data_IF_899413237810
#
_entry.id   IF_899413237810
#
_cell.length_a   1.000
_cell.length_b   1.000
_cell.length_c   1.000
_cell.angle_alpha   90.00
_cell.angle_beta   90.00
_cell.angle_gamma   90.00
#
_symmetry.space_group_name_H-M   'P 1'
#
loop_
_entity.id
_entity.type
_entity.pdbx_description
1 polymer ?
#
# COMPACT_ATOMS: atom_id res chain seq x y z
N UNK A 1 20.00 14.05 -2.57
CA UNK A 1 18.73 13.58 -2.17
C UNK A 1 18.76 12.39 -2.91
N UNK A 2 18.40 11.31 -2.29
CA UNK A 2 18.19 9.71 -2.70
C UNK A 2 17.05 9.98 -3.34
N UNK A 3 17.52 8.24 -4.36
CA UNK A 3 16.31 8.56 -5.36
C UNK A 3 15.87 6.39 -5.20
N UNK A 4 14.65 6.62 -5.24
CA UNK A 4 13.78 4.86 -4.99
C UNK A 4 13.66 4.72 -6.67
N UNK A 5 13.94 3.48 -6.96
CA UNK A 5 13.82 2.88 -8.09
C UNK A 5 12.08 2.60 -7.65
N UNK A 6 11.28 2.63 -9.02
CA UNK A 6 9.45 2.35 -8.90
C UNK A 6 9.95 1.13 -9.22
N UNK A 7 9.24 -0.47 -8.91
CA UNK A 7 9.48 -1.80 -9.63
C UNK A 7 7.35 -1.86 -9.49
N UNK A 8 7.03 -2.44 -10.48
CA UNK A 8 5.93 -3.52 -10.73
C UNK A 8 5.52 -4.00 -9.72
N UNK A 9 4.19 -3.77 -9.38
CA UNK A 9 3.52 -4.78 -7.91
C UNK A 9 3.13 -5.93 -8.97
N UNK A 10 4.15 -6.90 -7.95
CA UNK A 10 3.75 -8.45 -7.47
C UNK A 10 3.40 -8.97 -6.64
N UNK A 11 2.77 -9.97 -6.63
CA UNK A 11 2.33 -10.66 -5.42
C UNK A 11 4.08 -11.34 -4.70
N UNK A 12 5.02 -11.78 -5.01
CA UNK A 12 6.04 -12.12 -4.75
C UNK A 12 6.89 -10.65 -3.98
N UNK A 13 6.99 -9.57 -5.16
CA UNK A 13 7.65 -8.19 -4.47
C UNK A 13 7.14 -7.57 -3.23
N UNK A 14 5.56 -7.94 -3.18
CA UNK A 14 5.13 -7.18 -2.33
C UNK A 14 4.39 -8.07 -0.95
N UNK A 15 4.64 -9.52 -0.99
CA UNK A 15 4.56 -10.34 0.04
C UNK A 15 5.16 -10.20 1.36
N UNK A 16 6.83 -9.37 1.36
CA UNK A 16 6.55 -8.80 2.95
C UNK A 16 6.08 -7.74 3.57
N UNK A 17 5.40 -7.08 2.49
CA UNK A 17 4.45 -5.70 2.87
C UNK A 17 2.98 -5.58 3.22
N UNK A 18 2.62 -6.80 2.44
CA UNK A 18 1.36 -6.66 2.49
C UNK A 18 0.67 -8.22 1.56
N UNK A 19 -0.92 -7.55 0.68
CA UNK A 19 -0.95 -8.63 0.09
C UNK A 19 -1.75 -7.54 -1.22
N UNK A 20 -1.84 -8.02 -2.20
CA UNK A 20 -2.66 -7.02 -3.67
C UNK A 20 -3.96 -7.71 -3.82
N UNK A 21 -4.55 -6.93 -3.65
CA UNK A 21 -6.44 -7.22 -4.10
C UNK A 21 -6.33 -7.45 -5.97
N UNK A 22 -6.64 -8.45 -6.27
CA UNK A 22 -7.19 -8.39 -7.73
C UNK A 22 -8.53 -8.37 -8.16
N UNK A 23 -9.04 -7.92 -9.31
CA UNK A 23 -10.52 -8.59 -9.48
C UNK A 23 -10.32 -9.94 -9.80
N UNK A 24 -11.29 -10.27 -8.99
CA UNK A 24 -11.97 -11.87 -9.46
C UNK A 24 -13.67 -11.87 -10.21
N UNK A 25 -13.15 -12.72 -10.85
CA UNK A 25 -14.78 -13.26 -11.29
C UNK A 25 -15.39 -13.74 -10.29
N UNK A 26 -17.44 -13.46 -10.69
CA UNK A 26 -18.08 -13.53 -10.02
C UNK A 26 -17.69 -14.76 -9.11
N UNK A 27 -18.19 -15.04 -8.24
CA UNK A 27 -18.27 -16.17 -7.06
C UNK A 27 -16.77 -16.46 -6.60
N UNK A 28 -15.68 -15.86 -7.16
CA UNK A 28 -14.56 -16.06 -7.10
C UNK A 28 -14.42 -15.76 -5.02
N UNK A 29 -15.31 -15.42 -4.32
CA UNK A 29 -14.64 -14.89 -2.82
C UNK A 29 -14.32 -16.31 -1.94
N UNK A 30 -13.26 -16.17 -0.65
CA UNK A 30 -12.47 -16.53 -0.38
C UNK A 30 -11.31 -16.71 -0.47
N UNK A 31 -10.82 -17.88 -1.56
CA UNK A 31 -9.86 -17.69 -2.82
C UNK A 31 -9.32 -16.49 -2.55
N UNK A 32 -9.85 -15.71 -3.63
CA UNK A 32 -9.58 -14.23 -3.92
C UNK A 32 -9.61 -13.23 -3.31
N UNK A 33 -9.86 -13.42 -2.07
CA UNK A 33 -10.24 -12.40 -0.57
C UNK A 33 -8.54 -11.89 -0.11
N UNK A 34 -8.44 -10.32 -0.12
CA UNK A 34 -7.56 -10.06 0.57
C UNK A 34 -8.03 -9.99 2.57
N UNK A 35 -7.01 -10.36 3.02
CA UNK A 35 -6.88 -11.21 4.60
C UNK A 35 -7.34 -9.69 5.15
N UNK A 36 -7.98 -9.21 5.66
CA UNK A 36 -7.84 -7.79 6.39
C UNK A 36 -8.39 -8.49 8.44
N UNK A 37 -7.35 -7.96 8.94
CA UNK A 37 -7.46 -7.69 10.21
C UNK A 37 -7.90 -6.18 11.27
N UNK A 38 -9.18 -6.01 11.05
CA UNK A 38 -9.98 -4.85 11.26
C UNK A 38 -10.29 -5.00 13.03
N UNK A 39 -10.01 -5.83 13.63
CA UNK A 39 -10.66 -6.03 15.08
C UNK A 39 -10.15 -5.39 15.98
N UNK A 40 -9.08 -4.77 16.07
CA UNK A 40 -8.71 -4.10 17.46
C UNK A 40 -8.88 -1.70 17.24
N UNK A 41 -10.15 -2.11 17.52
CA UNK A 41 -11.21 -0.91 17.59
C UNK A 41 -12.23 -0.73 16.60
N UNK A 42 -13.14 0.57 16.07
CA UNK A 42 -13.70 0.53 15.68
C UNK A 42 -13.40 0.85 13.67
N UNK A 43 -13.57 -0.43 12.69
CA UNK A 43 -13.25 -0.38 11.42
C UNK A 43 -13.36 1.41 10.92
N UNK A 44 -12.94 1.84 9.81
CA UNK A 44 -12.83 2.71 9.28
C UNK A 44 -12.83 2.76 7.62
N UNK A 45 -13.86 3.27 6.81
CA UNK A 45 -13.83 3.24 5.46
C UNK A 45 -14.16 5.06 5.45
N UNK A 46 -13.56 5.23 4.75
CA UNK A 46 -13.36 6.75 3.97
C UNK A 46 -12.88 6.71 2.75
N UNK A 47 -13.10 7.71 1.62
CA UNK A 47 -12.81 8.06 0.82
C UNK A 47 -11.86 9.78 0.70
N UNK A 48 -11.12 9.98 0.43
CA UNK A 48 -10.06 10.78 0.73
C UNK A 48 -9.54 11.36 -0.76
N UNK A 49 -10.08 12.88 -0.71
CA UNK A 49 -9.40 13.61 -2.20
C UNK A 49 -8.25 14.10 -1.41
N UNK A 50 -7.05 13.57 -2.42
CA UNK A 50 -5.56 14.11 -2.26
C UNK A 50 -5.25 14.71 -3.73
N UNK A 51 -4.60 15.70 -3.18
CA UNK A 51 -3.61 16.68 -4.34
C UNK A 51 -2.22 16.31 -4.31
N UNK A 52 -2.02 16.05 -5.90
CA UNK A 52 -0.62 15.58 -6.03
C UNK A 52 0.39 16.75 -5.04
N UNK A 53 1.55 16.62 -4.54
CA UNK A 53 1.83 16.67 -3.55
C UNK A 53 3.75 16.63 -3.48
N UNK A 54 3.84 16.24 -5.27
CA UNK A 54 5.52 15.57 -5.26
C UNK A 54 5.43 14.16 -4.75
N UNK A 55 6.73 13.67 -5.01
CA UNK A 55 7.09 12.37 -5.00
C UNK A 55 7.71 12.13 -3.61
N UNK A 56 8.41 13.40 -3.17
CA UNK A 56 9.36 13.00 -2.53
C UNK A 56 8.72 12.96 -0.61
N UNK A 57 9.51 12.35 -0.06
CA UNK A 57 9.42 12.21 1.37
C UNK A 57 9.88 12.27 2.26
N UNK A 58 9.86 12.39 3.74
CA UNK A 58 10.77 12.55 4.71
C UNK A 58 10.17 11.58 5.84
N UNK A 59 8.93 11.11 5.50
CA UNK A 59 8.13 10.59 6.76
C UNK A 59 7.80 9.75 6.19
N UNK A 60 7.32 8.01 7.29
CA UNK A 60 6.50 7.12 7.00
C UNK A 60 5.81 6.35 7.71
N UNK A 61 4.65 6.35 7.93
CA UNK A 61 3.46 5.83 8.69
C UNK A 61 3.60 3.86 9.17
N UNK A 62 3.11 4.06 10.40
CA UNK A 62 2.19 2.31 10.24
C UNK A 62 1.57 2.09 10.90
N UNK A 63 0.60 0.91 10.85
CA UNK A 63 -0.37 0.34 11.85
C UNK A 63 0.07 -0.40 12.37
N UNK A 64 0.30 -0.75 13.82
CA UNK A 64 1.03 -1.68 14.37
C UNK A 64 0.07 -2.93 14.93
N UNK A 65 -1.35 -2.38 14.94
CA UNK A 65 -2.48 -3.57 15.53
C UNK A 65 -4.04 -3.95 14.53
N UNK A 66 -3.65 -3.44 13.16
CA UNK A 66 -4.57 -3.44 12.33
C UNK A 66 -4.09 -3.71 10.85
N UNK A 67 -4.65 -4.25 9.54
CA UNK A 67 -4.46 -3.83 8.44
C UNK A 67 -4.97 -2.57 7.93
N UNK A 68 -4.40 -2.48 6.65
CA UNK A 68 -4.34 -1.14 5.95
C UNK A 68 -4.99 -1.41 4.74
N UNK A 69 -6.18 -1.51 4.45
CA UNK A 69 -6.41 -1.49 2.27
C UNK A 69 -6.65 -0.19 1.64
N UNK A 70 -6.05 -0.33 1.03
CA UNK A 70 -5.63 1.03 -0.41
C UNK A 70 -5.76 0.67 -1.58
N UNK A 71 -6.71 1.76 -2.07
CA UNK A 71 -7.19 2.08 -3.83
C UNK A 71 -7.36 3.28 -4.41
N UNK A 72 -7.51 3.22 -5.77
CA UNK A 72 -8.51 4.56 -6.23
C UNK A 72 -9.49 4.34 -6.76
N UNK A 73 -10.40 5.15 -6.60
CA UNK A 73 -11.74 5.47 -6.96
C UNK A 73 -11.87 5.87 -8.77
N UNK A 74 -11.22 6.10 -8.96
CA UNK A 74 -10.87 6.76 -10.33
C UNK A 74 -10.07 6.10 -11.42
N UNK A 75 -9.67 5.15 -11.00
CA UNK A 75 -8.96 3.69 -11.98
C UNK A 75 -7.08 4.69 -12.19
N UNK A 76 -6.89 5.33 -11.81
CA UNK A 76 -5.42 5.96 -12.06
C UNK A 76 -4.71 5.22 -11.34
N UNK A 77 -3.18 4.72 -11.74
CA UNK A 77 -2.10 4.27 -11.30
C UNK A 77 -1.72 4.99 -9.98
N UNK A 78 -1.18 4.70 -9.34
CA UNK A 78 -0.43 5.74 -8.04
C UNK A 78 0.95 4.83 -7.56
N UNK A 79 1.38 5.80 -6.60
CA UNK A 79 3.13 5.36 -6.00
C UNK A 79 2.71 4.66 -4.41
N UNK A 80 3.75 3.82 -4.04
CA UNK A 80 3.39 3.66 -3.06
C UNK A 80 4.82 3.60 -2.40
N UNK A 81 5.70 3.96 -1.18
CA UNK A 81 7.15 3.44 -1.13
C UNK A 81 6.41 2.87 0.42
N UNK A 82 7.26 1.58 0.38
CA UNK A 82 7.00 0.62 1.64
C UNK A 82 8.09 0.05 2.38
N UNK A 83 8.26 -0.50 3.67
CA UNK A 83 9.59 -1.38 4.58
C UNK A 83 8.81 -1.97 4.97
N UNK A 84 9.52 -3.15 5.59
CA UNK A 84 8.83 -4.23 5.94
C UNK A 84 8.67 -3.51 7.91
N UNK A 85 7.51 -4.74 8.22
CA UNK A 85 7.43 -4.66 9.20
C UNK A 85 8.61 -5.48 10.21
N UNK A 86 8.60 -4.83 11.32
CA UNK A 86 9.68 -5.39 12.79
C UNK A 86 10.56 -5.23 12.81
N UNK A 87 11.18 -3.76 12.20
CA UNK A 87 12.18 -2.88 12.36
C UNK A 87 11.60 -1.62 12.92
N UNK A 88 12.49 -0.97 13.96
CA UNK A 88 12.01 0.24 14.45
C UNK A 88 11.93 1.35 13.46
N UNK A 89 13.00 1.64 13.15
CA UNK A 89 13.24 2.89 11.56
C UNK A 89 13.87 2.13 10.09
N UNK A 90 13.28 2.35 9.50
CA UNK A 90 13.54 1.70 8.16
C UNK A 90 14.61 2.92 7.58
N UNK A 91 15.92 2.28 7.01
CA UNK A 91 16.95 3.03 6.44
C UNK A 91 16.65 2.94 4.71
N UNK A 92 17.62 3.43 4.13
CA UNK A 92 16.72 3.60 2.60
C UNK A 92 16.84 2.55 1.73
N UNK A 93 17.78 1.43 2.18
CA UNK A 93 18.03 -0.07 1.70
C UNK A 93 17.02 -0.89 2.08
N UNK A 94 16.07 -0.75 2.94
CA UNK A 94 14.90 -1.50 3.40
C UNK A 94 13.42 -0.97 2.76
N UNK A 95 13.60 0.30 1.91
CA UNK A 95 12.33 1.01 1.47
C UNK A 95 12.52 0.43 -0.05
N UNK A 96 11.03 0.01 -0.38
CA UNK A 96 10.66 -0.22 -1.93
C UNK A 96 9.60 0.59 -2.53
N UNK A 97 9.96 0.85 -3.52
CA UNK A 97 8.87 1.92 -3.67
C UNK A 97 7.95 1.27 -4.90
N UNK A 98 6.57 1.06 -5.07
CA UNK A 98 5.44 0.25 -6.13
C UNK A 98 4.82 1.43 -6.85
N UNK A 99 4.58 0.86 -8.19
CA UNK A 99 3.62 1.36 -8.98
C UNK A 99 2.28 0.29 -8.87
N UNK A 100 1.20 1.20 -8.15
CA UNK A 100 -0.05 0.54 -8.25
C UNK A 100 -1.33 0.61 -9.09
N UNK A 101 -1.35 -0.20 -9.87
CA UNK A 101 -2.13 -0.37 -11.00
C UNK A 101 -3.77 -0.07 -10.55
N UNK A 102 -4.27 0.83 -10.93
CA UNK A 102 -5.84 1.71 -10.84
C UNK A 102 -6.73 0.41 -10.51
N UNK A 103 -6.78 -0.46 -11.32
CA UNK A 103 -7.66 -1.57 -11.12
C UNK A 103 -6.95 -2.59 -9.76
N UNK A 104 -6.39 -2.04 -9.01
CA UNK A 104 -5.65 -2.98 -7.99
C UNK A 104 -6.10 -2.70 -6.69
N UNK A 105 -6.09 -3.04 -5.58
CA UNK A 105 -5.90 -2.81 -4.41
C UNK A 105 -4.48 -3.45 -3.44
N UNK A 106 -4.30 -2.36 -2.34
CA UNK A 106 -3.31 -3.18 -1.15
C UNK A 106 -3.96 -3.36 -0.14
N UNK A 107 -3.44 -4.78 0.17
CA UNK A 107 -3.37 -4.59 1.89
C UNK A 107 -2.19 -4.54 2.47
N UNK A 108 -1.81 -3.39 3.00
CA UNK A 108 -0.58 -3.48 4.15
C UNK A 108 -0.63 -4.27 5.53
N UNK A 109 -0.06 -4.90 5.39
CA UNK A 109 0.59 -5.93 6.84
C UNK A 109 0.42 -5.18 7.65
N UNK A 110 0.32 -5.42 9.18
CA UNK A 110 0.61 -5.34 10.27
C UNK A 110 1.84 -4.59 10.47
N UNK A 111 1.93 -3.31 10.45
CA UNK A 111 3.38 -2.82 11.23
C UNK A 111 4.29 -2.53 9.87
N UNK A 112 3.57 -2.40 8.60
CA UNK A 112 4.15 -2.57 7.74
C UNK A 112 4.36 -0.81 7.23
N UNK A 113 5.48 -0.33 6.98
CA UNK A 113 6.09 1.01 6.78
C UNK A 113 5.35 1.45 6.09
N UNK A 114 4.80 2.77 5.18
CA UNK A 114 4.22 3.06 3.93
C UNK A 114 4.52 4.79 4.21
N UNK A 115 4.90 5.24 2.92
CA UNK A 115 4.48 7.01 2.58
C UNK A 115 3.84 6.80 1.19
N UNK A 116 2.76 7.63 1.02
CA UNK A 116 2.12 7.77 0.05
C UNK A 116 0.27 7.72 0.93
N UNK A 117 -0.70 7.58 -0.48
CA UNK A 117 -0.51 7.49 -2.07
C UNK A 117 0.16 8.90 -2.04
N UNK A 118 0.68 8.55 -3.14
CA UNK A 118 2.09 9.66 -4.36
C UNK A 118 1.29 9.33 -6.01
N UNK A 119 0.80 10.30 -6.12
CA UNK A 119 0.71 10.69 -8.26
C UNK A 119 1.83 11.25 -8.88
N UNK A 120 1.71 10.84 -9.98
CA UNK A 120 2.67 11.31 -10.95
C UNK A 120 1.89 12.17 -11.83
N UNK A 121 0.55 12.29 -11.66
CA UNK A 121 -0.59 12.78 -12.70
C UNK A 121 -1.82 13.96 -12.08
N UNK A 122 -2.13 14.63 -11.99
CA UNK A 122 -3.16 15.35 -11.32
C UNK A 122 -4.53 14.77 -11.70
#
# INVERSE_FOLDING_TARGET
MNTLPVANLTPDAFAPFGTIGMPIGDGGHAAGDVPLDLSQGRPRFYIMHLEQRGLAFDRMARHKRVTQCLGTTDGRPWLIAVAPAGIEAPNLADIRAFEVPGDRFIMLAHGTWHAGPHFTED
#
